data_IF_846655662793
#
_entry.id   IF_846655662793
#
_cell.length_a   1.000
_cell.length_b   1.000
_cell.length_c   1.000
_cell.angle_alpha   90.00
_cell.angle_beta   90.00
_cell.angle_gamma   90.00
#
_symmetry.space_group_name_H-M   'P 1'
#
loop_
_entity.id
_entity.type
_entity.pdbx_description
1 polymer ?
#
# COMPACT_ATOMS: atom_id res chain seq x y z
N UNK A 1 20.94 -71.58 -33.72
CA UNK A 1 21.04 -70.65 -32.48
C UNK A 1 20.07 -69.37 -32.40
N UNK A 2 19.15 -69.36 -31.79
CA UNK A 2 18.22 -68.41 -32.23
C UNK A 2 18.28 -67.09 -31.14
N UNK A 3 18.59 -66.30 -32.00
CA UNK A 3 18.55 -64.64 -30.97
C UNK A 3 17.40 -63.95 -30.25
N UNK A 4 17.76 -64.44 -29.07
CA UNK A 4 16.58 -63.53 -28.00
C UNK A 4 16.15 -62.36 -28.46
N UNK A 5 15.49 -61.63 -28.86
CA UNK A 5 15.05 -60.14 -28.58
C UNK A 5 14.97 -59.68 -27.16
N UNK A 6 15.74 -59.21 -26.40
CA UNK A 6 15.24 -58.49 -25.24
C UNK A 6 14.18 -57.17 -25.59
N UNK A 7 13.06 -57.02 -25.17
CA UNK A 7 11.82 -56.11 -25.40
C UNK A 7 12.32 -54.64 -24.29
N UNK A 8 13.21 -53.07 -24.94
CA UNK A 8 13.23 -52.15 -24.05
C UNK A 8 11.98 -52.25 -23.15
N UNK A 9 11.95 -51.75 -21.85
CA UNK A 9 10.96 -51.75 -20.49
C UNK A 9 10.96 -49.86 -20.51
N UNK A 10 10.14 -49.06 -21.15
CA UNK A 10 9.72 -47.90 -21.23
C UNK A 10 9.59 -47.95 -20.26
N UNK A 11 9.94 -47.07 -19.13
CA UNK A 11 9.94 -46.59 -17.58
C UNK A 11 9.38 -44.54 -17.85
N UNK A 12 8.29 -44.68 -17.57
CA UNK A 12 7.72 -43.69 -17.77
C UNK A 12 8.24 -42.69 -16.34
N UNK A 13 9.15 -41.63 -16.64
CA UNK A 13 9.98 -40.74 -15.69
C UNK A 13 8.81 -40.07 -14.64
N UNK A 14 9.03 -40.10 -13.31
CA UNK A 14 7.74 -39.67 -12.36
C UNK A 14 7.66 -38.10 -13.18
N UNK A 15 6.54 -38.00 -13.41
CA UNK A 15 6.42 -36.15 -12.77
C UNK A 15 6.42 -35.40 -11.55
N UNK A 16 7.53 -35.00 -11.50
CA UNK A 16 7.70 -34.23 -9.86
C UNK A 16 6.78 -32.99 -10.56
N UNK A 17 5.86 -32.87 -9.84
CA UNK A 17 4.59 -32.03 -9.33
C UNK A 17 5.33 -31.29 -8.86
N UNK A 18 6.01 -30.05 -9.26
CA UNK A 18 6.49 -28.91 -8.06
C UNK A 18 5.46 -27.99 -7.95
N UNK A 19 5.41 -28.05 -6.15
CA UNK A 19 4.40 -26.90 -6.15
C UNK A 19 4.49 -25.59 -6.77
N UNK A 20 3.35 -25.36 -7.18
CA UNK A 20 3.43 -24.14 -7.77
C UNK A 20 2.78 -23.09 -6.27
N UNK A 21 4.51 -22.30 -6.21
CA UNK A 21 4.73 -21.45 -4.89
C UNK A 21 3.57 -20.30 -5.28
N UNK A 22 2.60 -20.18 -5.34
CA UNK A 22 1.60 -19.07 -5.34
C UNK A 22 2.36 -18.13 -4.09
N UNK A 23 3.06 -18.11 -4.67
CA UNK A 23 3.90 -16.79 -3.27
C UNK A 23 2.94 -15.50 -3.34
N UNK A 24 1.64 -15.11 -2.54
CA UNK A 24 1.18 -13.51 -3.31
C UNK A 24 2.28 -12.48 -2.70
N UNK A 25 2.07 -12.10 -4.05
CA UNK A 25 3.05 -10.95 -4.67
C UNK A 25 2.90 -9.42 -3.53
N UNK A 26 3.17 -9.67 -2.35
CA UNK A 26 3.34 -8.20 -1.91
C UNK A 26 3.77 -7.38 -2.35
N UNK A 27 3.02 -7.08 -3.27
CA UNK A 27 3.11 -5.61 -3.73
C UNK A 27 4.54 -4.34 -3.67
N UNK A 28 5.51 -5.52 -4.41
CA UNK A 28 6.57 -4.02 -5.23
C UNK A 28 7.18 -3.01 -4.36
N UNK A 29 7.03 -3.18 -2.76
CA UNK A 29 7.70 -1.71 -2.05
C UNK A 29 9.03 -2.32 -1.96
N UNK A 30 10.30 -1.84 -2.42
CA UNK A 30 11.45 -1.82 -1.79
C UNK A 30 11.70 -1.87 -0.39
N UNK A 31 12.78 -2.29 0.30
CA UNK A 31 13.44 -2.11 1.05
C UNK A 31 13.02 -0.91 1.82
N UNK A 32 13.15 -0.68 3.04
CA UNK A 32 13.48 0.83 3.11
C UNK A 32 14.78 0.92 3.25
N UNK A 33 15.64 2.36 2.98
CA UNK A 33 16.87 2.84 3.18
C UNK A 33 17.47 2.42 4.48
N UNK A 34 18.41 1.59 4.60
CA UNK A 34 18.97 0.80 5.59
C UNK A 34 19.87 1.73 6.30
N UNK A 35 20.10 3.12 5.94
CA UNK A 35 21.08 3.87 6.24
C UNK A 35 22.59 4.17 5.83
N UNK A 36 23.61 4.61 6.22
CA UNK A 36 24.80 4.94 5.34
C UNK A 36 25.41 3.21 5.93
N UNK A 37 25.54 2.69 6.78
CA UNK A 37 26.02 2.17 7.05
C UNK A 37 25.14 0.52 7.07
N UNK A 38 25.19 -0.61 6.60
CA UNK A 38 24.03 -1.68 6.27
C UNK A 38 25.01 -3.03 6.44
N UNK A 39 24.02 -4.12 6.96
CA UNK A 39 24.55 -5.10 7.00
C UNK A 39 24.21 -6.11 5.77
N UNK A 40 25.09 -7.10 4.85
CA UNK A 40 24.43 -7.76 3.91
C UNK A 40 24.07 -9.03 4.00
N UNK A 41 22.72 -8.78 3.78
CA UNK A 41 21.67 -9.69 3.93
C UNK A 41 22.04 -11.53 3.71
N UNK A 42 23.50 -11.51 3.13
CA UNK A 42 23.91 -12.72 2.39
C UNK A 42 25.38 -13.30 3.14
N UNK A 43 26.23 -12.28 4.02
CA UNK A 43 27.17 -12.61 4.23
C UNK A 43 27.48 -11.98 5.84
N UNK A 44 26.57 -11.13 6.40
CA UNK A 44 26.54 -9.98 7.43
C UNK A 44 28.25 -9.21 7.32
N UNK A 45 28.72 -9.08 6.39
CA UNK A 45 29.47 -8.07 6.44
C UNK A 45 28.88 -6.34 6.21
N UNK A 46 29.42 -5.37 6.88
CA UNK A 46 28.71 -4.44 7.42
C UNK A 46 29.25 -2.94 6.64
N UNK A 47 29.81 -3.28 5.31
CA UNK A 47 29.96 -2.47 4.28
C UNK A 47 29.52 -3.34 2.92
N UNK A 48 28.71 -2.05 2.26
CA UNK A 48 28.73 -2.01 0.91
C UNK A 48 28.17 -0.48 -0.21
N UNK A 49 28.61 -1.09 -1.29
CA UNK A 49 28.54 0.00 -1.96
C UNK A 49 26.96 0.54 -2.44
N UNK A 50 26.90 2.03 -2.29
CA UNK A 50 25.58 2.56 -3.17
C UNK A 50 25.36 3.10 -4.25
N UNK A 51 24.06 2.82 -5.11
CA UNK A 51 24.56 3.38 -6.39
C UNK A 51 23.02 3.76 -6.46
N UNK A 52 22.94 5.07 -7.21
CA UNK A 52 21.49 5.37 -7.16
C UNK A 52 20.91 4.60 -9.00
N UNK A 53 19.94 4.00 -8.66
CA UNK A 53 19.29 3.75 -10.13
C UNK A 53 18.18 4.21 -10.21
N UNK A 54 18.15 4.68 -11.61
CA UNK A 54 16.88 5.27 -12.15
C UNK A 54 15.88 4.81 -12.19
N UNK A 55 14.70 5.45 -11.95
CA UNK A 55 13.08 4.49 -12.81
C UNK A 55 13.63 4.28 -14.27
N UNK A 56 13.09 3.12 -14.16
CA UNK A 56 13.21 2.15 -15.29
C UNK A 56 11.89 1.97 -16.24
N UNK A 57 11.30 1.69 -17.56
CA UNK A 57 10.22 1.44 -17.75
C UNK A 57 10.41 0.23 -18.29
N UNK A 58 8.83 -0.11 -18.56
CA UNK A 58 8.78 -1.44 -19.13
C UNK A 58 9.56 -1.58 -20.51
N UNK A 59 10.37 -2.60 -20.08
CA UNK A 59 10.95 -2.85 -22.01
C UNK A 59 12.01 -4.16 -22.04
N UNK A 60 12.12 -4.71 -23.26
CA UNK A 60 12.57 -6.11 -23.72
C UNK A 60 14.10 -5.10 -23.65
N UNK A 61 14.98 -5.97 -22.61
CA UNK A 61 16.36 -5.19 -22.48
C UNK A 61 17.20 -6.37 -23.30
N UNK A 62 17.83 -6.43 -24.02
CA UNK A 62 19.04 -7.65 -24.36
C UNK A 62 19.89 -8.14 -23.40
N UNK A 63 20.40 -9.09 -22.63
CA UNK A 63 21.59 -9.20 -22.04
C UNK A 63 22.44 -10.80 -22.82
N UNK A 64 23.68 -10.50 -22.22
CA UNK A 64 23.92 -11.85 -23.21
C UNK A 64 23.06 -12.54 -24.27
N UNK A 65 22.45 -11.99 -25.31
CA UNK A 65 22.11 -12.68 -26.33
C UNK A 65 20.56 -13.20 -25.75
N UNK A 66 20.29 -13.01 -24.41
CA UNK A 66 18.70 -13.20 -24.14
C UNK A 66 18.02 -11.80 -24.03
N UNK A 67 16.83 -12.07 -24.80
CA UNK A 67 16.02 -10.99 -24.25
C UNK A 67 14.98 -10.95 -23.37
N UNK A 68 15.22 -9.86 -22.07
CA UNK A 68 14.46 -10.52 -21.00
C UNK A 68 13.50 -9.00 -20.97
N UNK A 69 12.33 -9.18 -20.70
CA UNK A 69 11.53 -8.26 -20.15
C UNK A 69 11.65 -7.64 -18.73
N UNK A 70 12.47 -6.38 -18.77
CA UNK A 70 12.26 -6.08 -17.66
C UNK A 70 11.74 -4.44 -17.22
N UNK A 71 11.56 -4.71 -15.73
CA UNK A 71 10.32 -3.26 -15.39
C UNK A 71 8.31 -3.59 -15.18
N UNK A 72 8.15 -2.37 -15.16
CA UNK A 72 8.70 -0.87 -14.37
C UNK A 72 9.23 -1.36 -13.42
N UNK A 73 10.71 -0.61 -12.97
CA UNK A 73 11.20 -0.26 -11.42
C UNK A 73 11.12 1.06 -10.83
N UNK A 74 11.07 1.34 -9.70
CA UNK A 74 10.77 2.92 -9.51
C UNK A 74 12.46 3.10 -9.19
N UNK A 75 12.61 4.40 -8.78
CA UNK A 75 13.78 5.17 -8.47
C UNK A 75 13.99 4.29 -7.26
N UNK A 76 15.78 3.87 -7.34
CA UNK A 76 16.34 3.37 -5.85
C UNK A 76 17.78 3.09 -5.87
N UNK A 77 17.99 2.43 -4.41
CA UNK A 77 19.15 2.52 -4.57
C UNK A 77 19.77 1.49 -4.67
N UNK A 78 20.59 0.81 -5.63
CA UNK A 78 21.05 -0.80 -5.52
C UNK A 78 22.92 -0.63 -4.61
N UNK A 79 22.53 -1.48 -3.46
CA UNK A 79 23.73 -2.13 -2.59
C UNK A 79 24.52 -2.81 -3.18
N UNK A 80 25.73 -2.92 -3.32
CA UNK A 80 26.52 -4.00 -3.41
C UNK A 80 27.42 -4.48 -2.34
N UNK A 81 27.43 -5.51 -2.10
CA UNK A 81 27.95 -5.92 -0.43
C UNK A 81 29.66 -6.03 -0.89
N UNK A 82 30.94 -5.44 -0.37
CA UNK A 82 31.98 -5.07 -0.35
C UNK A 82 32.65 -6.48 -0.42
N UNK A 83 32.80 -7.04 0.01
CA UNK A 83 32.78 -8.85 0.53
C UNK A 83 32.61 -9.49 -0.64
N UNK A 84 30.95 -9.87 -0.90
CA UNK A 84 30.57 -11.50 -1.85
C UNK A 84 30.04 -10.75 -2.72
N UNK A 85 30.15 -9.21 -3.31
CA UNK A 85 29.01 -8.72 -3.82
C UNK A 85 28.11 -9.26 -4.40
N UNK A 86 27.34 -9.56 -3.35
CA UNK A 86 26.01 -9.93 -3.20
C UNK A 86 25.22 -8.02 -3.71
N UNK A 87 24.40 -7.99 -4.62
CA UNK A 87 23.77 -7.26 -4.73
C UNK A 87 22.03 -7.40 -4.26
N UNK A 88 21.26 -6.00 -4.05
CA UNK A 88 19.96 -5.74 -3.46
C UNK A 88 19.38 -4.34 -3.62
N UNK A 89 18.44 -4.21 -3.65
CA UNK A 89 17.39 -2.87 -3.80
C UNK A 89 17.35 -2.21 -2.21
N UNK A 90 17.05 -1.26 -2.05
CA UNK A 90 16.63 -0.40 -1.48
C UNK A 90 16.10 1.04 -1.69
N UNK A 91 14.43 1.27 -1.24
CA UNK A 91 14.15 2.75 -1.51
C UNK A 91 15.45 3.72 -1.46
N UNK A 92 15.02 4.94 -2.00
CA UNK A 92 15.87 5.99 -1.35
C UNK A 92 15.39 6.47 -0.28
N UNK A 93 16.55 7.23 0.42
CA UNK A 93 17.04 8.11 1.57
C UNK A 93 15.35 8.94 1.52
N UNK A 94 14.76 8.72 2.58
CA UNK A 94 13.66 9.99 2.00
C UNK A 94 14.81 11.48 2.77
N UNK A 95 13.89 12.69 2.08
CA UNK A 95 14.30 13.83 2.11
C UNK A 95 14.55 13.95 3.83
N UNK A 96 15.57 15.24 4.47
CA UNK A 96 15.41 14.79 6.26
C UNK A 96 14.29 16.03 6.35
N UNK A 97 13.81 15.47 7.40
CA UNK A 97 12.41 16.07 7.96
C UNK A 97 11.22 15.72 7.23
N UNK A 98 11.47 14.94 6.13
CA UNK A 98 10.00 14.29 5.27
C UNK A 98 9.68 12.59 6.06
N UNK A 99 8.85 12.65 5.84
CA UNK A 99 8.05 10.84 5.67
C UNK A 99 7.03 10.70 4.94
N UNK A 100 6.94 9.31 4.91
CA UNK A 100 5.10 9.14 4.10
C UNK A 100 4.24 9.52 5.11
N UNK A 101 3.56 10.49 3.83
CA UNK A 101 1.94 10.86 4.23
C UNK A 101 0.73 9.38 4.51
N UNK A 102 0.54 9.32 5.22
CA UNK A 102 -0.40 8.85 6.20
C UNK A 102 -2.15 9.03 5.70
N UNK A 103 -3.23 8.34 5.37
CA UNK A 103 -4.60 8.60 4.96
C UNK A 103 -5.26 10.05 5.56
N UNK A 104 -4.58 9.99 7.39
CA UNK A 104 -5.15 10.70 8.33
C UNK A 104 -4.34 11.66 7.91
N UNK A 105 -2.92 12.10 7.57
CA UNK A 105 -2.33 13.50 7.21
C UNK A 105 -2.59 13.90 6.09
N UNK A 106 -3.37 13.36 4.80
CA UNK A 106 -3.99 14.02 3.27
C UNK A 106 -5.28 14.14 3.81
N UNK A 107 -6.03 13.39 4.54
CA UNK A 107 -7.53 14.20 4.91
C UNK A 107 -7.50 15.45 5.65
N UNK A 108 -6.28 15.63 6.77
CA UNK A 108 -6.23 16.60 7.41
C UNK A 108 -5.74 17.77 6.56
N UNK A 109 -5.12 17.85 5.81
CA UNK A 109 -4.62 18.73 4.79
C UNK A 109 -5.61 18.83 3.86
N UNK A 110 -6.50 17.87 3.35
CA UNK A 110 -7.46 18.56 2.67
C UNK A 110 -9.15 19.01 3.35
N UNK A 111 -9.35 19.15 4.46
CA UNK A 111 -9.96 19.30 5.41
C UNK A 111 -9.74 20.81 5.71
N UNK A 112 -8.11 21.33 6.10
CA UNK A 112 -7.54 22.78 6.14
C UNK A 112 -7.44 23.36 4.75
N UNK A 113 -7.00 23.05 3.86
CA UNK A 113 -6.94 23.59 2.65
C UNK A 113 -8.54 23.89 2.66
N UNK A 114 -9.69 23.03 2.30
CA UNK A 114 -11.05 23.19 2.15
C UNK A 114 -11.63 24.52 3.02
N UNK A 115 -11.19 24.81 3.69
CA UNK A 115 -11.44 25.90 4.88
C UNK A 115 -11.10 27.20 4.31
N UNK A 116 -9.90 27.42 3.34
CA UNK A 116 -9.96 28.92 2.32
C UNK A 116 -11.20 28.69 1.03
N UNK A 117 -12.07 27.68 0.62
CA UNK A 117 -12.96 27.94 -0.23
C UNK A 117 -14.12 27.70 0.20
N UNK A 118 -15.63 27.96 -0.72
CA UNK A 118 -16.68 27.81 -0.36
C UNK A 118 -17.40 27.13 -0.11
N UNK A 119 -16.79 25.85 -0.27
CA UNK A 119 -16.86 24.38 -0.20
C UNK A 119 -16.75 23.87 0.87
N UNK A 120 -17.52 23.31 1.81
CA UNK A 120 -17.46 22.64 2.70
C UNK A 120 -17.32 20.81 3.14
N UNK A 121 -15.79 20.60 3.12
CA UNK A 121 -15.72 19.26 2.62
C UNK A 121 -16.02 18.05 4.06
N UNK A 122 -16.74 17.47 2.98
CA UNK A 122 -17.80 16.69 4.69
C UNK A 122 -16.59 15.48 4.67
N UNK A 123 -16.22 15.31 6.03
CA UNK A 123 -15.02 14.76 6.34
C UNK A 123 -15.06 12.98 5.66
N UNK A 124 -16.23 12.51 6.05
CA UNK A 124 -16.10 11.05 5.09
C UNK A 124 -15.74 10.83 3.27
N UNK A 125 -15.89 12.26 2.58
CA UNK A 125 -15.47 12.42 1.52
C UNK A 125 -13.92 12.96 1.53
N UNK A 126 -13.62 13.53 2.45
CA UNK A 126 -12.04 13.83 2.87
C UNK A 126 -11.33 12.59 3.13
N UNK A 127 -11.76 11.53 3.72
CA UNK A 127 -11.30 10.42 4.07
C UNK A 127 -11.47 9.56 3.11
N UNK A 128 -12.20 9.21 2.15
CA UNK A 128 -12.27 8.95 0.94
C UNK A 128 -11.35 9.30 -0.02
N UNK A 129 -11.28 10.68 0.02
CA UNK A 129 -10.36 11.22 -1.49
C UNK A 129 -9.01 10.69 -1.10
N UNK A 130 -8.53 11.26 0.68
CA UNK A 130 -7.44 10.69 0.76
C UNK A 130 -6.68 8.91 0.68
N UNK A 131 -8.10 8.37 0.78
CA UNK A 131 -7.34 7.00 0.75
C UNK A 131 -6.85 6.43 -0.98
N UNK A 132 -7.72 7.08 -1.79
CA UNK A 132 -7.08 7.25 -3.55
C UNK A 132 -5.81 7.72 -3.74
N UNK A 133 -6.18 9.20 -3.15
CA UNK A 133 -4.48 9.64 -3.40
C UNK A 133 -3.27 9.26 -2.80
N UNK A 134 -3.66 8.25 -1.58
CA UNK A 134 -2.21 7.07 -1.06
C UNK A 134 -2.09 6.14 -2.27
N UNK A 135 -3.20 5.78 -2.43
CA UNK A 135 -2.79 4.74 -3.84
C UNK A 135 -2.62 4.78 -5.10
N UNK A 136 -2.81 5.90 -5.44
CA UNK A 136 -2.39 6.44 -6.82
C UNK A 136 -1.18 7.53 -6.32
N UNK A 137 -0.71 8.27 -5.47
CA UNK A 137 0.34 9.18 -5.25
C UNK A 137 1.55 8.83 -3.69
N UNK A 138 3.31 8.84 -4.21
CA UNK A 138 3.95 8.69 -3.48
C UNK A 138 3.67 10.04 -2.38
N UNK A 139 3.19 10.70 -1.32
CA UNK A 139 2.84 11.79 -1.25
C UNK A 139 3.63 11.67 0.34
N UNK A 140 5.04 12.65 0.47
CA UNK A 140 5.45 12.96 1.15
C UNK A 140 5.22 14.44 2.22
N UNK A 141 5.14 13.85 3.52
CA UNK A 141 4.76 15.31 4.79
C UNK A 141 6.26 15.46 4.62
N UNK A 142 6.38 17.01 4.79
CA UNK A 142 7.35 18.12 5.24
C UNK A 142 7.02 18.18 6.82
N UNK A 143 7.91 17.93 7.48
CA UNK A 143 7.47 18.02 8.89
C UNK A 143 7.93 19.85 9.40
N UNK A 144 8.64 20.09 9.03
CA UNK A 144 8.68 21.47 9.24
C UNK A 144 7.81 22.24 8.47
N UNK A 145 6.60 22.07 7.77
CA UNK A 145 5.57 22.88 7.09
C UNK A 145 4.79 23.22 8.34
N UNK A 146 4.26 24.68 8.41
CA UNK A 146 3.68 25.01 9.45
C UNK A 146 2.11 24.50 9.58
N UNK A 147 2.03 23.75 8.30
CA UNK A 147 0.39 23.42 8.79
C UNK A 147 0.66 22.10 9.91
N UNK A 148 2.23 21.32 9.83
CA UNK A 148 2.09 20.24 11.02
C UNK A 148 2.98 20.81 12.59
N UNK A 149 3.51 21.94 12.16
CA UNK A 149 3.86 22.87 13.56
C UNK A 149 2.90 23.44 14.67
N UNK A 150 2.71 22.55 15.84
CA UNK A 150 1.96 23.08 16.74
C UNK A 150 1.40 24.36 17.24
N UNK A 151 0.81 25.05 16.61
CA UNK A 151 0.23 26.43 16.35
C UNK A 151 0.56 27.13 18.08
N UNK A 152 1.18 27.96 17.81
CA UNK A 152 1.53 28.47 19.25
C UNK A 152 0.15 28.90 19.75
N UNK A 153 -0.35 28.40 21.13
CA UNK A 153 -1.79 29.23 21.90
C UNK A 153 -2.77 28.19 21.40
N UNK A 154 -2.63 26.90 20.73
CA UNK A 154 -3.59 26.21 20.56
C UNK A 154 -3.14 24.66 21.05
N UNK A 155 -4.14 24.72 22.41
CA UNK A 155 -3.55 23.07 22.86
C UNK A 155 -3.51 22.18 21.71
N UNK A 156 -2.16 21.53 21.95
CA UNK A 156 -2.30 20.29 20.96
C UNK A 156 -3.82 19.20 21.53
N UNK A 157 -4.77 19.04 20.41
CA UNK A 157 -5.58 18.36 20.09
C UNK A 157 -5.13 17.00 20.76
N UNK A 158 -5.34 16.67 22.01
CA UNK A 158 -4.98 15.31 22.41
C UNK A 158 -5.50 14.20 21.63
N UNK A 159 -5.37 13.88 20.94
CA UNK A 159 -6.29 12.56 20.13
C UNK A 159 -7.59 12.43 20.91
N UNK A 160 -8.33 12.31 20.84
CA UNK A 160 -9.72 11.73 21.74
C UNK A 160 -9.45 10.28 22.32
N UNK A 161 -9.33 10.37 23.38
CA UNK A 161 -8.42 8.31 23.24
C UNK A 161 -9.24 8.05 22.90
N UNK A 162 -8.34 6.53 22.50
CA UNK A 162 -8.75 5.68 21.37
C UNK A 162 -9.61 5.38 22.39
N UNK A 163 -11.23 4.85 21.79
CA UNK A 163 -11.96 4.73 22.64
C UNK A 163 -11.81 3.11 23.47
N UNK A 164 -12.04 3.45 24.57
CA UNK A 164 -11.01 2.42 25.07
C UNK A 164 -12.21 1.32 24.86
N UNK A 165 -11.60 -0.31 24.28
CA UNK A 165 -12.17 -1.61 24.16
C UNK A 165 -13.24 -1.42 25.10
N UNK A 166 -14.80 -1.65 24.48
CA UNK A 166 -15.56 -1.54 25.88
C UNK A 166 -15.38 -2.61 26.74
N UNK A 167 -15.17 -2.68 27.80
CA UNK A 167 -15.04 -3.79 29.14
C UNK A 167 -15.97 -5.13 28.93
N UNK A 168 -15.24 -5.96 28.33
CA UNK A 168 -16.11 -6.89 28.30
C UNK A 168 -17.14 -7.47 29.42
N UNK A 169 -17.14 -7.00 30.50
CA UNK A 169 -17.41 -7.30 31.55
C UNK A 169 -18.91 -6.38 31.52
N UNK A 170 -18.81 -5.31 30.89
CA UNK A 170 -20.08 -4.15 30.97
C UNK A 170 -21.41 -4.26 30.54
N UNK A 171 -21.01 -5.52 29.43
CA UNK A 171 -21.68 -6.34 28.45
C UNK A 171 -22.71 -7.15 29.73
N UNK A 172 -23.58 -6.94 30.12
CA UNK A 172 -24.63 -7.81 31.07
C UNK A 172 -25.75 -7.09 30.72
N UNK A 173 -26.08 -7.67 29.69
CA UNK A 173 -27.67 -7.36 28.75
C UNK A 173 -28.39 -7.14 29.90
N UNK A 174 -29.20 -6.12 29.85
CA UNK A 174 -30.55 -5.99 30.89
C UNK A 174 -30.97 -6.16 29.09
N UNK A 175 -32.43 -6.97 29.38
CA UNK A 175 -33.09 -7.43 28.15
C UNK A 175 -33.99 -6.34 28.05
N UNK A 176 -33.99 -5.20 27.01
CA UNK A 176 -35.18 -4.04 27.01
C UNK A 176 -36.37 -5.11 26.29
N UNK A 177 -37.19 -4.74 26.92
CA UNK A 177 -38.87 -5.87 26.31
C UNK A 177 -38.99 -4.25 25.01
N UNK A 178 -38.55 -5.30 23.78
CA UNK A 178 -39.51 -4.87 22.63
C UNK A 178 -41.26 -4.82 22.81
N UNK A 179 -41.54 -3.71 23.82
CA UNK A 179 -42.85 -3.60 23.60
C UNK A 179 -43.67 -2.56 22.65
N UNK A 180 -44.32 -2.95 21.41
CA UNK A 180 -45.20 -2.13 20.66
C UNK A 180 -44.75 -0.85 20.16
N UNK A 181 -44.20 -0.88 18.65
CA UNK A 181 -44.27 -0.10 18.08
C UNK A 181 -44.29 -0.66 16.45
N UNK A 182 -45.81 -0.57 17.09
CA UNK A 182 -46.99 -1.27 15.78
C UNK A 182 -47.21 0.27 14.95
N UNK A 183 -46.78 1.51 14.67
CA UNK A 183 -46.59 2.84 14.01
C UNK A 183 -46.15 3.41 13.07
N UNK A 184 -45.21 1.88 12.24
CA UNK A 184 -44.42 2.56 11.17
C UNK A 184 -45.29 2.40 10.17
N UNK A 185 -45.84 3.59 9.51
CA UNK A 185 -46.77 3.42 8.52
C UNK A 185 -45.83 3.58 7.54
N UNK A 186 -45.60 3.17 6.37
CA UNK A 186 -44.61 2.81 5.15
C UNK A 186 -45.34 4.23 4.48
N UNK A 187 -44.72 5.54 4.61
CA UNK A 187 -44.97 6.56 3.60
C UNK A 187 -44.92 6.36 1.94
N UNK A 188 -46.04 7.26 1.50
CA UNK A 188 -45.42 6.80 -0.53
C UNK A 188 -44.28 7.05 -0.88
N UNK A 189 -44.16 6.25 -1.29
CA UNK A 189 -42.23 6.40 -2.46
C UNK A 189 -42.86 6.77 -3.82
N UNK A 190 -43.09 8.12 -3.56
CA UNK A 190 -43.24 9.41 -4.83
C UNK A 190 -41.63 8.60 -6.09
N UNK A 191 -42.43 8.27 -6.99
CA UNK A 191 -40.99 8.12 -8.10
C UNK A 191 -41.53 9.23 -8.64
N UNK A 192 -40.24 10.08 -8.56
CA UNK A 192 -40.94 11.27 -10.02
C UNK A 192 -40.53 10.54 -11.21
N UNK A 193 -41.21 10.90 -11.69
CA UNK A 193 -40.73 10.52 -13.40
C UNK A 193 -40.02 11.66 -14.16
N UNK A 194 -38.90 11.88 -14.83
CA UNK A 194 -38.23 13.23 -15.49
C UNK A 194 -38.75 12.72 -16.40
N UNK A 195 -39.49 14.20 -16.89
CA UNK A 195 -40.30 14.51 -18.98
C UNK A 195 -39.10 15.12 -19.26
N UNK A 196 -38.61 14.68 -20.16
CA UNK A 196 -37.81 15.07 -21.25
C UNK A 196 -38.58 15.57 -22.50
N UNK A 197 -38.38 17.26 -21.95
CA UNK A 197 -39.19 17.55 -23.47
C UNK A 197 -38.08 17.83 -24.58
N UNK A 198 -38.61 17.16 -25.70
CA UNK A 198 -37.51 17.75 -26.60
C UNK A 198 -37.65 18.85 -27.16
N UNK A 199 -37.33 19.90 -27.59
CA UNK A 199 -37.68 21.60 -28.07
C UNK A 199 -37.43 20.71 -29.87
N UNK A 200 -38.17 21.13 -30.98
CA UNK A 200 -37.87 21.81 -32.18
C UNK A 200 -37.22 23.15 -32.62
#
# INVERSE_FOLDING_TARGET
MPATRRAAEDTPMPQTDHPSNTATVEHDTLPPFSGEETECVKCSHLDAFTRFRPACPRGLWEYNGRTDMRGPLPERLERQCQRCDYQWDEALNPAPGTRAATTKDIAYALTTAARRWTVELHPGLSAQMASELVEMLHVLVRLDHPMWLPRPGRPLAVPPAEAADPDPQLTAAVPVPLSDRADLQPGPTAYTTATTAATE
#
